data_IF_758003916801
#
_entry.id   IF_758003916801
#
_cell.length_a   1.000
_cell.length_b   1.000
_cell.length_c   1.000
_cell.angle_alpha   90.00
_cell.angle_beta   90.00
_cell.angle_gamma   90.00
#
_symmetry.space_group_name_H-M   'P 1'
#
loop_
_entity.id
_entity.type
_entity.pdbx_description
1 polymer ?
#
# COMPACT_ATOMS: atom_id res chain seq x y z
N UNK A 1 2.04 -6.99 3.52
CA UNK A 1 2.55 -6.65 4.81
C UNK A 1 3.51 -7.38 5.45
N UNK A 2 4.84 -7.46 3.87
CA UNK A 2 6.03 -8.31 4.19
C UNK A 2 6.96 -7.65 4.92
N UNK A 3 7.37 -6.16 4.75
CA UNK A 3 8.30 -5.57 5.21
C UNK A 3 8.62 -5.27 6.93
N UNK A 4 9.58 -5.03 7.54
CA UNK A 4 9.52 -5.36 8.65
C UNK A 4 9.54 -3.69 8.79
N UNK A 5 8.30 -3.19 10.37
CA UNK A 5 8.20 -1.98 10.76
C UNK A 5 7.61 -1.64 9.79
N UNK A 6 7.04 -1.72 8.42
CA UNK A 6 6.49 -0.46 7.44
C UNK A 6 4.94 0.10 7.76
N UNK A 7 4.51 -0.63 8.59
CA UNK A 7 3.19 -0.12 9.20
C UNK A 7 3.50 1.26 10.30
N UNK A 8 4.36 0.68 11.24
CA UNK A 8 5.11 1.90 11.99
C UNK A 8 5.91 3.20 11.48
N UNK A 9 6.46 3.01 10.26
CA UNK A 9 7.29 3.83 9.25
C UNK A 9 6.29 4.66 8.79
N UNK A 10 4.92 4.17 8.06
CA UNK A 10 3.89 4.82 7.50
C UNK A 10 2.89 5.49 8.44
N UNK A 11 2.49 5.18 10.17
CA UNK A 11 2.36 5.77 10.85
C UNK A 11 2.59 7.34 10.97
N UNK A 12 4.04 6.55 11.33
CA UNK A 12 5.02 8.09 11.82
C UNK A 12 4.74 9.31 10.77
N UNK A 13 4.80 8.74 9.38
CA UNK A 13 4.93 9.61 8.34
C UNK A 13 3.65 10.40 8.35
N UNK A 14 2.36 9.71 8.63
CA UNK A 14 0.69 9.76 8.28
C UNK A 14 0.56 11.48 9.89
N UNK A 15 1.56 11.03 10.71
CA UNK A 15 1.02 11.99 11.94
C UNK A 15 1.96 12.95 11.98
N UNK A 16 3.23 13.25 11.34
CA UNK A 16 3.96 14.22 10.98
C UNK A 16 2.90 15.12 9.51
N UNK A 17 2.42 14.09 8.79
CA UNK A 17 1.23 15.03 7.97
C UNK A 17 0.26 15.46 8.44
N UNK A 18 -0.36 15.10 9.61
CA UNK A 18 -1.31 15.21 9.93
C UNK A 18 -3.09 14.56 9.23
N UNK A 19 -2.63 13.14 8.65
CA UNK A 19 -3.49 12.53 8.14
C UNK A 19 -3.50 11.32 9.09
N UNK A 20 -5.12 10.93 8.58
CA UNK A 20 -5.31 9.61 9.38
C UNK A 20 -4.74 8.36 8.79
N UNK A 21 -4.58 7.29 9.86
CA UNK A 21 -3.94 5.87 9.02
C UNK A 21 -5.07 4.97 9.39
N UNK A 22 -4.98 4.12 8.42
CA UNK A 22 -5.85 2.99 8.82
C UNK A 22 -5.24 1.24 8.59
N UNK A 23 -4.27 1.11 9.42
CA UNK A 23 -3.56 -0.54 10.11
C UNK A 23 -3.26 -1.28 10.90
N UNK A 24 -5.17 -2.09 10.29
CA UNK A 24 -5.61 -3.02 11.86
C UNK A 24 -4.50 -3.89 12.04
N UNK A 25 -3.59 -4.30 11.66
CA UNK A 25 -2.83 -5.45 11.10
C UNK A 25 -1.47 -4.74 11.83
N UNK A 26 -0.46 -5.67 12.61
CA UNK A 26 1.10 -4.43 12.73
C UNK A 26 1.84 -4.67 12.02
N UNK A 27 1.10 -5.52 10.65
CA UNK A 27 2.23 -5.72 9.65
C UNK A 27 3.54 -7.02 9.87
N UNK A 28 4.91 -6.85 9.46
CA UNK A 28 5.51 -7.50 9.84
C UNK A 28 5.54 -9.15 9.21
N UNK A 29 4.78 -9.55 8.06
CA UNK A 29 4.01 -10.45 7.76
C UNK A 29 3.00 -11.37 8.34
N UNK A 30 2.04 -10.52 9.50
CA UNK A 30 1.02 -10.86 9.79
C UNK A 30 0.22 -10.01 8.92
N UNK A 31 -1.34 -10.69 9.18
CA UNK A 31 -2.03 -9.73 8.22
C UNK A 31 -2.56 -9.68 7.19
N UNK A 32 -3.86 -9.79 6.14
CA UNK A 32 -4.03 -9.90 4.50
C UNK A 32 -4.05 -8.84 4.48
N UNK A 33 -3.33 -8.40 3.18
CA UNK A 33 -2.75 -7.22 2.95
C UNK A 33 -4.10 -6.84 1.89
N UNK A 34 -4.82 -7.78 0.95
CA UNK A 34 -5.86 -7.55 0.53
C UNK A 34 -7.49 -7.49 1.03
N UNK A 35 -7.39 -7.97 2.33
CA UNK A 35 -8.88 -7.47 3.19
C UNK A 35 -8.40 -6.09 3.89
N UNK A 36 -7.14 -5.96 4.13
CA UNK A 36 -6.41 -4.91 4.83
C UNK A 36 -6.63 -3.72 4.12
N UNK A 37 -6.43 -3.48 2.75
CA UNK A 37 -7.34 -2.81 1.35
C UNK A 37 -8.52 -2.59 1.28
N UNK A 38 -9.17 -3.62 1.27
CA UNK A 38 -10.24 -3.65 1.16
C UNK A 38 -11.35 -3.10 2.04
N UNK A 39 -10.83 -3.47 3.73
CA UNK A 39 -11.30 -2.44 4.69
C UNK A 39 -11.20 -1.42 4.96
N UNK A 40 -9.94 -0.38 4.20
CA UNK A 40 -9.87 0.76 3.93
C UNK A 40 -10.24 1.54 3.60
N UNK A 41 -11.36 1.19 2.36
CA UNK A 41 -12.24 1.61 1.54
C UNK A 41 -13.74 1.86 2.86
N UNK A 42 -14.18 0.90 2.99
CA UNK A 42 -15.00 1.14 4.09
C UNK A 42 -14.95 1.91 5.38
N UNK A 43 -13.94 2.04 6.02
CA UNK A 43 -13.10 2.56 6.77
C UNK A 43 -13.65 4.27 6.58
N UNK A 44 -13.13 4.67 5.43
CA UNK A 44 -12.52 5.92 4.59
C UNK A 44 -14.18 6.28 4.34
N UNK A 45 -15.19 5.36 3.53
CA UNK A 45 -16.71 5.47 3.85
C UNK A 45 -17.20 6.00 5.00
N UNK A 46 -16.99 5.22 5.86
CA UNK A 46 -17.96 5.52 7.44
C UNK A 46 -16.68 7.20 8.08
N UNK A 47 -15.95 7.04 7.61
CA UNK A 47 -15.36 8.38 8.06
C UNK A 47 -15.53 9.66 6.83
N UNK A 48 -15.94 9.81 5.85
CA UNK A 48 -16.06 10.63 4.87
C UNK A 48 -14.79 11.40 4.27
N UNK A 49 -14.06 10.30 4.34
CA UNK A 49 -12.56 10.68 3.45
C UNK A 49 -13.03 10.72 2.20
N UNK A 50 -12.69 11.99 1.64
CA UNK A 50 -12.46 11.77 -0.05
C UNK A 50 -11.65 10.76 -0.70
N UNK A 51 -10.10 11.15 -0.35
CA UNK A 51 -9.18 10.43 -0.60
C UNK A 51 -8.68 9.39 0.21
N UNK A 52 -8.36 8.08 -0.20
CA UNK A 52 -7.88 7.31 0.01
C UNK A 52 -6.52 6.93 -0.53
N UNK A 53 -5.42 6.62 0.15
CA UNK A 53 -3.94 6.15 -0.69
C UNK A 53 -3.76 4.41 -0.49
N UNK A 54 -3.45 3.30 -0.82
CA UNK A 54 -3.53 2.43 -0.30
C UNK A 54 -1.79 1.92 -0.59
N UNK A 55 -0.79 2.43 0.58
CA UNK A 55 0.49 1.83 0.39
C UNK A 55 0.79 0.63 0.20
N UNK A 56 1.50 0.48 -1.11
CA UNK A 56 1.47 -1.56 -1.28
C UNK A 56 3.04 -1.90 -0.74
N UNK A 57 3.49 -3.05 -0.49
CA UNK A 57 4.44 -3.44 -0.42
C UNK A 57 5.23 -2.88 -1.65
N UNK A 58 6.36 -2.78 -1.76
CA UNK A 58 7.71 -2.62 -2.97
C UNK A 58 7.79 -4.32 -3.07
N UNK A 59 8.05 -4.17 -4.55
CA UNK A 59 8.76 -5.69 -4.92
C UNK A 59 9.39 -5.18 -6.33
N UNK A 60 10.59 -6.46 -6.19
CA UNK A 60 11.45 -6.40 -7.79
C UNK A 60 10.69 -7.29 -8.56
N UNK A 61 10.78 -6.22 -9.95
CA UNK A 61 9.60 -6.53 -11.64
C UNK A 61 9.70 -8.30 -11.18
N UNK A 62 10.73 -9.03 -10.68
CA UNK A 62 11.00 -10.43 -10.98
C UNK A 62 9.62 -11.61 -9.51
N UNK A 63 9.55 -10.99 -8.72
CA UNK A 63 8.91 -11.56 -7.21
C UNK A 63 7.04 -11.36 -7.51
N UNK A 64 6.92 -12.97 -8.45
CA UNK A 64 5.39 -12.99 -8.79
C UNK A 64 4.75 -13.05 -7.70
N UNK A 65 4.80 -13.34 -6.11
CA UNK A 65 4.06 -13.24 -5.05
C UNK A 65 3.33 -12.19 -4.95
N UNK A 66 4.39 -11.39 -4.93
CA UNK A 66 4.31 -10.00 -4.61
C UNK A 66 3.91 -9.01 -5.75
N UNK A 67 4.09 -9.70 -7.11
CA UNK A 67 2.76 -8.99 -8.00
C UNK A 67 1.44 -9.28 -8.12
N UNK A 68 1.69 -10.58 -7.74
CA UNK A 68 0.13 -11.29 -7.43
C UNK A 68 -0.69 -10.68 -6.74
N UNK A 69 -0.06 -10.95 -5.30
CA UNK A 69 -0.66 -10.12 -3.85
C UNK A 69 -1.21 -8.07 -4.53
N UNK A 70 -0.19 -7.41 -5.68
CA UNK A 70 -0.46 -6.33 -5.56
C UNK A 70 -1.75 -6.15 -6.71
N UNK A 71 -1.67 -7.48 -7.83
CA UNK A 71 -2.66 -7.44 -8.40
C UNK A 71 -4.23 -7.80 -7.63
N UNK A 72 -4.21 -9.02 -6.70
CA UNK A 72 -5.44 -8.53 -6.18
C UNK A 72 -5.78 -7.39 -5.75
N UNK A 73 -4.47 -6.69 -4.86
CA UNK A 73 -5.00 -5.85 -3.76
C UNK A 73 -6.18 -4.70 -4.75
N UNK A 74 -5.32 -4.30 -6.24
CA UNK A 74 -6.13 -3.52 -7.37
C UNK A 74 -7.25 -3.98 -7.75
N UNK A 75 -7.24 -5.41 -8.01
CA UNK A 75 -8.97 -5.69 -8.43
C UNK A 75 -9.45 -5.98 -7.37
N UNK A 76 -9.31 -6.11 -5.47
CA UNK A 76 -9.95 -5.80 -4.67
C UNK A 76 -10.69 -4.54 -4.56
N UNK A 77 -9.86 -3.25 -4.83
CA UNK A 77 -10.36 -1.96 -4.54
C UNK A 77 -10.66 -1.13 -5.14
N UNK A 78 -10.78 -1.69 -6.79
CA UNK A 78 -10.65 -0.69 -8.18
C UNK A 78 -10.74 0.54 -7.90
N UNK A 79 -8.95 0.60 -7.93
CA UNK A 79 -8.76 2.28 -7.47
C UNK A 79 -8.78 3.18 -8.84
N UNK A 80 -9.28 4.68 -8.36
CA UNK A 80 -9.14 5.28 -9.91
C UNK A 80 -7.77 5.36 -10.51
N UNK A 81 -7.01 5.49 -9.51
CA UNK A 81 -5.28 5.72 -10.67
C UNK A 81 -4.49 4.67 -9.38
N UNK A 82 -3.59 4.15 -10.50
CA UNK A 82 -2.04 3.29 -9.98
C UNK A 82 -0.93 4.44 -9.87
N UNK A 83 0.09 4.79 -9.16
CA UNK A 83 0.86 5.08 -9.21
C UNK A 83 2.31 4.50 -9.81
N UNK A 84 2.77 4.65 -10.23
CA UNK A 84 4.52 3.50 -10.29
C UNK A 84 5.58 4.52 -9.94
N UNK A 85 5.95 4.66 -8.81
CA UNK A 85 7.63 5.01 -8.29
C UNK A 85 8.42 4.78 -8.42
N UNK A 86 9.17 4.89 -9.37
CA UNK A 86 10.80 5.26 -9.58
C UNK A 86 11.51 5.77 -8.64
N UNK A 87 12.90 4.93 -8.93
CA UNK A 87 13.99 5.99 -8.24
C UNK A 87 14.56 6.68 -9.50
N UNK A 88 14.67 7.58 -9.66
CA UNK A 88 15.60 8.37 -10.59
C UNK A 88 16.60 8.42 -10.74
N UNK A 89 17.76 7.75 -9.96
CA UNK A 89 18.80 6.95 -10.31
C UNK A 89 19.02 5.67 -10.83
N UNK A 90 17.86 5.02 -11.48
CA UNK A 90 17.75 3.58 -11.54
C UNK A 90 18.55 3.74 -12.79
N UNK A 91 18.07 4.96 -13.49
CA UNK A 91 19.15 4.83 -14.53
C UNK A 91 18.21 4.52 -16.19
N UNK A 92 18.78 3.84 -16.62
CA UNK A 92 17.76 3.11 -17.99
C UNK A 92 17.48 1.26 -17.37
N UNK A 93 17.83 1.11 -16.85
CA UNK A 93 17.18 -0.28 -15.80
C UNK A 93 15.21 0.04 -15.62
N UNK A 94 15.26 1.08 -15.59
CA UNK A 94 13.78 1.89 -15.12
C UNK A 94 12.93 1.36 -16.83
N UNK A 95 12.97 1.21 -17.04
CA UNK A 95 12.80 1.29 -18.42
C UNK A 95 11.90 -0.37 -19.23
N UNK A 96 12.46 -1.54 -18.08
CA UNK A 96 12.64 -2.62 -19.27
C UNK A 96 12.03 -3.77 -17.99
#
# INVERSE_FOLDING_TARGET
LQRPNAVNQLSVVAERAGVAVYAPEPGNGVGDPVQVAKDSIEFAKAKVHDIVIVDTAGRLGIDQELMQQAADIRDAVSPDEILFVVDAMIGQDAVN
#
